data_IF_791793138775
#
_entry.id   IF_791793138775
#
_cell.length_a   1.000
_cell.length_b   1.000
_cell.length_c   1.000
_cell.angle_alpha   90.00
_cell.angle_beta   90.00
_cell.angle_gamma   90.00
#
_symmetry.space_group_name_H-M   'P 1'
#
loop_
_entity.id
_entity.type
_entity.pdbx_description
1 polymer ?
#
# COMPACT_ATOMS: atom_id res chain seq x y z
N UNK A 1 29.80 3.18 -44.15
CA UNK A 1 29.23 5.18 -44.68
C UNK A 1 27.87 4.93 -44.08
N UNK A 2 27.48 5.55 -42.85
CA UNK A 2 26.34 5.79 -42.76
C UNK A 2 24.93 6.61 -43.26
N UNK A 3 23.44 6.37 -42.80
CA UNK A 3 23.12 6.94 -44.19
C UNK A 3 23.42 8.93 -44.17
N UNK A 4 24.05 8.93 -43.47
CA UNK A 4 24.43 10.70 -43.06
C UNK A 4 25.30 11.11 -44.13
N UNK A 5 26.25 10.12 -44.10
CA UNK A 5 27.46 10.05 -45.26
C UNK A 5 27.25 10.17 -46.89
N UNK A 6 26.04 9.18 -46.54
CA UNK A 6 25.41 9.11 -48.00
C UNK A 6 24.69 10.21 -48.58
N UNK A 7 23.96 10.83 -47.64
CA UNK A 7 23.35 12.30 -47.85
C UNK A 7 23.90 13.52 -48.43
N UNK A 8 25.47 13.61 -47.32
CA UNK A 8 26.54 14.33 -47.55
C UNK A 8 27.06 13.92 -48.95
N UNK A 9 27.00 12.86 -49.61
CA UNK A 9 27.42 12.75 -50.93
C UNK A 9 26.74 12.81 -51.82
N UNK A 10 25.30 12.67 -51.55
CA UNK A 10 24.86 13.48 -52.51
C UNK A 10 24.94 14.84 -52.62
N UNK A 11 24.47 15.45 -51.88
CA UNK A 11 25.12 16.77 -51.41
C UNK A 11 25.75 17.00 -52.23
N UNK A 12 27.15 16.77 -52.02
CA UNK A 12 28.46 17.03 -52.43
C UNK A 12 28.22 17.20 -53.68
N UNK A 13 27.66 15.96 -55.03
CA UNK A 13 27.54 15.86 -56.29
C UNK A 13 26.41 16.56 -57.01
N UNK A 14 25.72 17.16 -55.81
CA UNK A 14 25.02 18.49 -56.44
C UNK A 14 25.87 19.34 -56.32
N UNK A 15 26.40 19.72 -55.16
CA UNK A 15 27.23 21.29 -55.39
C UNK A 15 28.51 21.30 -56.45
N UNK A 16 29.11 20.32 -56.53
CA UNK A 16 30.04 20.06 -57.80
C UNK A 16 29.72 20.16 -59.43
N UNK A 17 28.14 19.72 -59.04
CA UNK A 17 27.70 19.73 -60.74
C UNK A 17 27.61 20.97 -61.78
N UNK A 18 28.09 20.40 -62.74
CA UNK A 18 28.15 21.97 -63.77
C UNK A 18 26.95 22.65 -64.06
N UNK A 19 26.66 23.57 -63.75
CA UNK A 19 25.62 24.98 -64.09
C UNK A 19 25.31 24.90 -65.68
N UNK A 20 24.31 24.97 -66.08
CA UNK A 20 23.55 25.18 -67.33
C UNK A 20 23.51 26.50 -67.63
N UNK A 21 24.08 27.38 -68.60
CA UNK A 21 24.29 28.97 -68.59
C UNK A 21 22.48 29.55 -68.82
N UNK A 22 22.88 30.27 -67.73
CA UNK A 22 21.35 31.21 -67.35
C UNK A 22 20.51 30.39 -67.18
N UNK A 23 20.04 29.39 -66.17
CA UNK A 23 19.38 28.84 -65.86
C UNK A 23 19.78 28.40 -64.28
N UNK A 24 18.84 27.94 -63.56
CA UNK A 24 18.99 27.07 -62.35
C UNK A 24 19.55 25.87 -62.33
N UNK A 25 19.81 25.35 -63.29
CA UNK A 25 19.68 23.44 -63.37
C UNK A 25 21.41 23.21 -63.68
N UNK A 26 21.30 21.95 -62.81
CA UNK A 26 22.86 21.46 -63.04
C UNK A 26 22.59 20.09 -63.77
N UNK A 27 23.70 20.02 -64.29
CA UNK A 27 24.28 18.39 -65.08
C UNK A 27 25.09 17.65 -63.97
N UNK A 28 24.32 16.52 -63.70
CA UNK A 28 24.71 15.49 -62.28
C UNK A 28 25.12 13.96 -63.88
N UNK A 29 25.48 13.58 -62.67
CA UNK A 29 25.48 11.72 -63.29
C UNK A 29 24.43 11.15 -62.66
N UNK A 30 23.78 10.79 -63.81
CA UNK A 30 22.74 9.75 -63.30
C UNK A 30 22.58 8.53 -62.64
N UNK A 31 23.69 8.02 -63.34
CA UNK A 31 24.04 6.76 -62.85
C UNK A 31 24.87 6.80 -61.22
N UNK A 32 25.65 7.64 -60.65
CA UNK A 32 26.20 7.77 -59.99
C UNK A 32 25.25 8.52 -58.88
N UNK A 33 24.24 9.03 -58.56
CA UNK A 33 23.24 9.70 -57.97
C UNK A 33 22.38 8.49 -57.60
N UNK A 34 21.97 7.43 -58.65
CA UNK A 34 21.25 6.66 -58.61
C UNK A 34 21.64 5.01 -57.57
N UNK A 35 23.11 5.34 -57.66
CA UNK A 35 23.79 4.22 -57.15
C UNK A 35 23.75 4.23 -55.16
N UNK A 36 24.04 5.86 -55.04
CA UNK A 36 24.14 6.12 -53.85
C UNK A 36 22.24 6.35 -53.26
N UNK A 37 21.70 6.63 -53.71
CA UNK A 37 20.28 6.82 -53.54
C UNK A 37 19.38 4.54 -53.18
N UNK A 38 19.62 4.17 -53.92
CA UNK A 38 20.44 2.95 -53.58
C UNK A 38 20.57 1.92 -52.36
N UNK A 39 22.17 2.72 -52.07
CA UNK A 39 22.42 2.05 -51.07
C UNK A 39 22.00 2.62 -50.02
N UNK A 40 21.72 4.13 -49.80
CA UNK A 40 20.52 4.47 -49.02
C UNK A 40 19.27 3.88 -48.54
N UNK A 41 18.30 2.88 -49.96
CA UNK A 41 17.19 2.70 -49.94
C UNK A 41 17.56 0.87 -49.12
N UNK A 42 19.35 0.63 -49.44
CA UNK A 42 19.10 -0.90 -48.86
C UNK A 42 19.18 -1.18 -47.29
N UNK A 43 20.38 0.41 -46.81
CA UNK A 43 20.61 0.51 -45.33
C UNK A 43 19.95 1.15 -44.54
N UNK A 44 19.09 1.88 -45.17
CA UNK A 44 17.86 2.89 -44.26
C UNK A 44 17.29 1.77 -43.44
N UNK A 45 16.09 1.09 -43.80
CA UNK A 45 15.32 -0.17 -43.35
C UNK A 45 15.68 -0.79 -42.11
N UNK A 46 17.20 -0.95 -41.92
CA UNK A 46 18.17 -1.92 -40.57
C UNK A 46 18.16 -1.11 -39.61
N UNK A 47 18.73 0.18 -40.54
CA UNK A 47 18.50 1.52 -39.19
C UNK A 47 17.56 1.92 -38.44
N UNK A 48 16.40 2.03 -39.34
CA UNK A 48 15.05 2.34 -38.85
C UNK A 48 14.58 1.08 -37.72
N UNK A 49 14.66 -0.12 -38.24
CA UNK A 49 14.74 -1.30 -37.67
C UNK A 49 15.48 -1.45 -35.91
N UNK A 50 16.82 -1.09 -36.36
CA UNK A 50 17.17 -0.66 -34.85
C UNK A 50 17.09 -0.08 -33.60
N UNK A 51 16.44 1.28 -34.37
CA UNK A 51 15.86 2.64 -33.91
C UNK A 51 14.84 2.13 -33.04
N UNK A 52 13.86 1.26 -33.70
CA UNK A 52 12.71 1.18 -33.27
C UNK A 52 12.87 -0.31 -32.24
N UNK A 53 13.86 -0.76 -32.71
CA UNK A 53 14.66 -2.27 -31.49
C UNK A 53 14.98 -1.47 -29.98
N UNK A 54 15.06 -0.88 -30.18
CA UNK A 54 16.29 -0.70 -29.10
C UNK A 54 15.48 0.52 -28.14
N UNK A 55 14.33 1.33 -29.20
CA UNK A 55 13.54 2.13 -28.08
C UNK A 55 12.27 1.22 -27.65
N UNK A 56 11.94 -0.07 -28.10
CA UNK A 56 10.84 -1.09 -27.28
C UNK A 56 11.64 -1.69 -26.08
N UNK A 57 12.85 -2.48 -26.77
CA UNK A 57 13.91 -2.92 -25.58
C UNK A 57 13.67 -1.97 -24.16
N UNK A 58 14.39 -0.40 -24.69
CA UNK A 58 14.17 0.47 -23.05
C UNK A 58 12.99 0.32 -22.95
N UNK A 59 11.91 0.43 -23.72
CA UNK A 59 10.59 0.15 -22.39
C UNK A 59 10.77 -1.21 -21.99
N UNK A 60 10.82 -2.02 -22.32
CA UNK A 60 10.86 -3.43 -21.90
C UNK A 60 11.32 -3.61 -20.53
N UNK A 61 12.91 -3.23 -20.44
CA UNK A 61 13.65 -3.06 -19.59
C UNK A 61 13.16 -1.82 -18.15
N UNK A 62 12.81 -0.62 -18.58
CA UNK A 62 11.99 -0.03 -17.72
C UNK A 62 10.96 -0.37 -17.11
N UNK A 63 9.84 -1.08 -17.75
CA UNK A 63 8.49 -1.89 -17.18
C UNK A 63 8.82 -3.24 -16.35
N UNK A 64 9.67 -3.62 -16.48
CA UNK A 64 10.54 -4.90 -15.75
C UNK A 64 11.16 -4.28 -14.47
N UNK A 65 11.98 -3.21 -14.69
CA UNK A 65 12.30 -2.85 -13.36
C UNK A 65 11.31 -1.54 -12.66
N UNK A 66 10.27 -1.34 -12.88
CA UNK A 66 9.11 -1.12 -12.09
C UNK A 66 8.13 -2.08 -11.63
N UNK A 67 8.40 -3.37 -12.30
CA UNK A 67 7.32 -3.81 -11.78
C UNK A 67 8.27 -4.75 -10.63
N UNK A 68 8.94 -4.80 -10.77
CA UNK A 68 10.42 -5.56 -9.58
C UNK A 68 10.47 -4.74 -8.68
N UNK A 69 10.20 -3.39 -9.02
CA UNK A 69 10.63 -2.24 -7.77
C UNK A 69 9.10 -2.65 -6.58
N UNK A 70 7.96 -2.41 -7.42
CA UNK A 70 7.00 -2.53 -6.44
C UNK A 70 6.92 -4.15 -6.25
N UNK A 71 6.98 -4.93 -6.83
CA UNK A 71 7.02 -6.32 -5.95
C UNK A 71 7.97 -6.38 -4.53
N UNK A 72 9.13 -6.07 -5.00
CA UNK A 72 9.93 -5.78 -3.62
C UNK A 72 9.34 -4.95 -2.42
N UNK A 73 8.95 -3.69 -2.75
CA UNK A 73 8.20 -2.47 -1.97
C UNK A 73 7.06 -3.58 -1.06
N UNK A 74 6.40 -4.38 -2.48
CA UNK A 74 5.02 -5.18 -1.31
C UNK A 74 5.41 -6.16 -0.51
N UNK A 75 6.92 -6.56 -0.53
CA UNK A 75 7.68 -7.78 -0.25
C UNK A 75 7.95 -7.39 0.88
N UNK A 76 8.59 -6.07 1.55
CA UNK A 76 8.91 -5.68 2.34
C UNK A 76 8.36 -5.26 3.01
N UNK A 77 6.87 -4.69 2.58
CA UNK A 77 5.69 -3.79 3.44
C UNK A 77 5.29 -4.85 4.44
N UNK A 78 5.06 -6.10 3.23
CA UNK A 78 4.65 -7.68 4.53
C UNK A 78 5.52 -8.02 5.43
N UNK A 79 6.77 -8.49 5.38
CA UNK A 79 7.88 -8.75 5.84
C UNK A 79 8.08 -7.71 7.44
N UNK A 80 7.65 -6.36 7.19
CA UNK A 80 7.76 -5.33 7.81
C UNK A 80 6.86 -5.38 9.30
N UNK A 81 5.60 -5.79 8.45
CA UNK A 81 3.96 -5.86 9.68
C UNK A 81 4.36 -7.36 10.44
N UNK A 82 4.88 -8.51 9.30
CA UNK A 82 5.51 -9.65 10.29
C UNK A 82 6.23 -9.70 11.10
N UNK A 83 7.44 -8.91 11.11
CA UNK A 83 8.11 -8.27 12.30
C UNK A 83 7.84 -6.97 13.31
N UNK A 84 6.96 -6.46 12.60
CA UNK A 84 6.07 -5.62 13.91
C UNK A 84 5.33 -6.37 14.74
N UNK A 85 4.63 -7.71 14.29
CA UNK A 85 3.70 -8.39 14.85
C UNK A 85 4.42 -9.46 15.74
N UNK A 86 5.44 -10.15 15.57
CA UNK A 86 6.70 -11.04 16.01
C UNK A 86 7.43 -10.18 17.18
N UNK A 87 7.30 -9.11 16.89
CA UNK A 87 8.24 -7.74 17.72
C UNK A 87 8.10 -8.20 19.00
N UNK A 88 9.17 -8.26 20.32
CA UNK A 88 8.88 -8.62 21.77
C UNK A 88 7.88 -7.47 22.18
N UNK A 89 7.80 -6.46 21.72
CA UNK A 89 7.53 -5.06 22.34
C UNK A 89 5.92 -5.52 22.04
N UNK A 90 5.87 -5.75 21.55
CA UNK A 90 3.91 -6.28 20.47
C UNK A 90 3.48 -7.69 21.18
N UNK A 91 4.34 -8.53 21.15
CA UNK A 91 4.02 -9.59 22.25
C UNK A 91 4.22 -9.02 23.80
N UNK A 92 4.72 -8.66 24.00
CA UNK A 92 4.50 -7.87 25.66
C UNK A 92 3.53 -6.95 25.89
N UNK A 93 3.18 -6.16 25.16
CA UNK A 93 2.40 -5.31 24.61
C UNK A 93 0.87 -6.32 24.97
N UNK A 94 0.54 -7.06 24.18
CA UNK A 94 -0.69 -8.05 24.09
C UNK A 94 -0.56 -8.76 25.55
N UNK A 95 0.63 -9.32 25.92
CA UNK A 95 0.23 -9.92 27.26
C UNK A 95 0.22 -9.11 28.48
N UNK A 96 0.57 -7.79 28.56
CA UNK A 96 0.22 -6.64 29.41
C UNK A 96 -1.50 -6.19 29.34
N UNK A 97 -2.07 -5.97 27.69
CA UNK A 97 -3.75 -6.09 27.53
C UNK A 97 -4.45 -7.16 28.21
N UNK A 98 -3.86 -8.55 28.24
CA UNK A 98 -4.53 -9.53 28.67
C UNK A 98 -4.58 -9.42 30.60
N UNK A 99 -3.62 -9.18 31.07
CA UNK A 99 -3.02 -9.14 32.10
C UNK A 99 -4.30 -8.25 32.35
N UNK A 100 -4.17 -6.93 32.32
CA UNK A 100 -5.04 -5.72 32.65
C UNK A 100 -6.87 -5.95 32.73
N UNK A 101 -6.86 -6.30 31.63
CA UNK A 101 -8.16 -7.17 31.35
C UNK A 101 -8.94 -8.11 32.18
N UNK A 102 -8.06 -9.39 32.43
CA UNK A 102 -7.98 -10.00 33.97
C UNK A 102 -8.44 -9.39 34.95
N UNK A 103 -7.31 -8.41 35.56
CA UNK A 103 -7.28 -7.81 36.56
C UNK A 103 -8.51 -7.03 36.64
N UNK A 104 -9.01 -6.01 35.70
CA UNK A 104 -10.35 -5.13 35.55
C UNK A 104 -11.34 -5.96 35.99
N UNK A 105 -11.36 -7.04 35.07
CA UNK A 105 -12.54 -8.26 35.22
C UNK A 105 -12.99 -8.94 36.48
N UNK A 106 -11.64 -9.34 37.37
CA UNK A 106 -11.55 -9.82 38.74
C UNK A 106 -12.09 -8.64 39.95
N UNK A 107 -11.53 -7.29 39.74
CA UNK A 107 -12.16 -6.23 40.49
C UNK A 107 -13.44 -5.87 40.39
N UNK A 108 -14.00 -6.01 38.87
CA UNK A 108 -15.53 -5.93 38.58
C UNK A 108 -16.39 -7.13 39.11
N UNK A 109 -15.97 -8.47 39.28
CA UNK A 109 -16.71 -9.39 40.20
C UNK A 109 -16.65 -9.28 41.71
N UNK A 110 -15.12 -8.77 42.20
CA UNK A 110 -15.29 -8.60 43.82
C UNK A 110 -16.02 -7.19 43.87
N UNK A 111 -16.41 -6.18 43.09
CA UNK A 111 -17.08 -4.96 43.33
C UNK A 111 -18.71 -5.42 43.48
N UNK A 112 -18.91 -6.83 42.51
CA UNK A 112 -20.45 -6.82 42.54
C UNK A 112 -20.56 -8.04 43.52
N UNK A 113 -19.46 -8.68 44.06
CA UNK A 113 -19.75 -9.55 45.18
C UNK A 113 -20.32 -8.83 46.69
N UNK A 114 -19.20 -7.57 46.66
CA UNK A 114 -19.59 -6.52 47.87
C UNK A 114 -20.41 -5.80 47.63
N UNK A 115 -20.87 -5.55 46.72
CA UNK A 115 -22.68 -4.92 46.64
C UNK A 115 -23.12 -5.81 46.81
N UNK A 116 -23.75 -6.72 46.78
CA UNK A 116 -24.57 -8.04 47.24
C UNK A 116 -24.82 -8.19 48.94
N UNK A 117 -23.25 -8.93 49.19
CA UNK A 117 -22.95 -8.74 50.58
C UNK A 117 -23.49 -7.51 51.76
N UNK A 118 -23.30 -6.38 50.82
CA UNK A 118 -23.90 -5.08 51.43
C UNK A 118 -25.27 -5.30 51.59
N UNK A 119 -25.91 -5.21 50.50
CA UNK A 119 -27.61 -5.24 50.02
C UNK A 119 -27.69 -6.43 51.40
N UNK A 120 -27.78 -7.62 50.93
CA UNK A 120 -27.84 -8.68 52.24
C UNK A 120 -27.74 -8.43 53.83
N UNK A 121 -27.06 -8.01 53.96
CA UNK A 121 -26.79 -6.72 55.41
C UNK A 121 -27.58 -6.02 55.58
N UNK A 122 -28.17 -5.41 54.57
CA UNK A 122 -29.51 -4.03 54.77
C UNK A 122 -30.58 -4.78 55.00
N UNK A 123 -30.90 -5.79 53.89
CA UNK A 123 -31.78 -6.65 53.88
C UNK A 123 -32.14 -7.37 55.37
N UNK A 124 -31.18 -7.94 55.97
CA UNK A 124 -30.95 -8.46 57.28
C UNK A 124 -31.09 -7.58 58.29
N UNK A 125 -30.92 -6.79 57.96
CA UNK A 125 -31.30 -5.59 59.53
C UNK A 125 -32.30 -4.74 59.34
N UNK A 126 -33.13 -4.80 58.30
CA UNK A 126 -34.70 -4.63 58.07
C UNK A 126 -35.54 -5.44 58.79
N UNK A 127 -35.25 -6.83 58.46
CA UNK A 127 -35.83 -7.97 58.66
C UNK A 127 -35.70 -7.79 60.18
N UNK A 128 -35.02 -8.00 60.97
CA UNK A 128 -34.76 -7.97 62.42
C UNK A 128 -35.20 -6.82 62.75
N UNK A 129 -35.72 -5.27 62.53
CA UNK A 129 -36.59 -4.41 62.29
C UNK A 129 -38.14 -4.81 62.38
N UNK A 130 -38.74 -5.03 61.19
CA UNK A 130 -39.61 -5.99 61.11
C UNK A 130 -40.13 -6.87 62.31
N UNK A 131 -39.39 -7.74 62.32
CA UNK A 131 -39.56 -8.67 63.29
C UNK A 131 -39.70 -7.91 64.72
N UNK A 132 -38.81 -6.94 65.29
CA UNK A 132 -38.76 -6.37 66.72
C UNK A 132 -40.12 -5.94 66.31
N UNK A 133 -41.09 -4.70 65.32
CA UNK A 133 -42.38 -4.35 65.28
C UNK A 133 -43.39 -5.14 65.27
N UNK A 134 -43.16 -6.15 65.00
CA UNK A 134 -44.51 -7.63 64.52
C UNK A 134 -44.71 -8.28 66.49
N UNK A 135 -43.86 -8.01 67.03
CA UNK A 135 -43.45 -8.24 68.49
C UNK A 135 -44.33 -7.36 69.12
N UNK A 136 -44.10 -6.12 68.64
CA UNK A 136 -44.85 -5.32 69.69
C UNK A 136 -46.15 -5.52 69.24
N UNK A 137 -46.60 -5.46 68.05
CA UNK A 137 -48.01 -5.85 67.51
C UNK A 137 -48.70 -6.83 68.24
N UNK A 138 -47.91 -8.00 68.26
CA UNK A 138 -48.37 -9.10 68.57
C UNK A 138 -48.83 -8.94 70.22
N UNK A 139 -47.81 -8.33 71.52
CA UNK A 139 -47.78 -7.78 72.70
C UNK A 139 -49.35 -7.45 72.97
N UNK A 140 -48.93 -5.89 72.15
CA UNK A 140 -50.54 -5.11 71.99
C UNK A 140 -52.00 -5.83 71.72
N UNK A 141 -51.56 -6.80 70.78
CA UNK A 141 -52.64 -7.06 70.67
C UNK A 141 -53.38 -8.49 71.89
N UNK A 142 -52.19 -9.01 72.25
CA UNK A 142 -52.53 -10.22 73.58
C UNK A 142 -52.78 -9.03 74.87
N UNK A 143 -52.59 -7.77 74.43
CA UNK A 143 -53.40 -7.28 75.82
C UNK A 143 -54.61 -6.48 76.11
N UNK A 144 -54.93 -6.14 74.58
CA UNK A 144 -56.05 -6.07 74.10
C UNK A 144 -57.52 -7.21 74.19
N UNK A 145 -57.39 -8.24 74.27
CA UNK A 145 -57.81 -9.45 74.24
C UNK A 145 -58.03 -10.11 75.70
N UNK A 146 -56.92 -9.40 76.67
CA UNK A 146 -56.85 -9.87 77.98
C UNK A 146 -57.82 -8.92 78.89
N UNK A 147 -58.90 -7.51 78.25
CA UNK A 147 -59.25 -6.78 78.51
C UNK A 147 -60.97 -6.82 78.08
#
# INVERSE_FOLDING_TARGET
>A
MDILNLLERIEDIIEDASKFPLSSKVMIDKEEVLEVINEIRLKMPDEINRASWVSKERQRILNEAQNEAEELISKVTEQQKTLIEESEITRQAKKYADQLIQEAEQKANEMKSGAYDYSDEILSKLQEKIREINNIIEDNREVLKKM
#
